data_IF_230422113190
#
_entry.id   IF_230422113190
#
_cell.length_a   1.000
_cell.length_b   1.000
_cell.length_c   1.000
_cell.angle_alpha   90.00
_cell.angle_beta   90.00
_cell.angle_gamma   90.00
#
_symmetry.space_group_name_H-M   'P 1'
#
loop_
_entity.id
_entity.type
_entity.pdbx_description
1 polymer ?
#
# COMPACT_ATOMS: atom_id res chain seq x y z
N UNK A 1 -38.61 -16.65 -2.01
CA UNK A 1 -37.51 -16.97 -1.39
C UNK A 1 -35.98 -16.00 -1.96
N UNK A 2 -36.51 -14.92 -2.25
CA UNK A 2 -35.60 -13.84 -2.84
C UNK A 2 -35.63 -12.56 -1.66
N UNK A 3 -36.51 -12.41 -0.87
CA UNK A 3 -36.73 -11.37 -0.21
C UNK A 3 -36.30 -11.43 1.20
N UNK A 4 -36.83 -12.75 1.72
CA UNK A 4 -36.02 -13.14 3.46
C UNK A 4 -34.30 -12.33 3.57
N UNK A 5 -34.05 -12.36 2.68
CA UNK A 5 -32.46 -11.93 2.32
C UNK A 5 -31.74 -10.65 2.69
N UNK A 6 -32.57 -9.78 2.59
CA UNK A 6 -32.59 -8.08 2.66
C UNK A 6 -32.34 -8.07 4.25
N UNK A 7 -33.25 -7.96 4.94
CA UNK A 7 -33.05 -7.60 6.27
C UNK A 7 -31.39 -7.58 7.45
N UNK A 8 -30.65 -8.21 6.93
CA UNK A 8 -29.64 -7.68 7.47
C UNK A 8 -28.34 -6.61 7.28
N UNK A 9 -28.58 -6.42 5.75
CA UNK A 9 -27.60 -5.15 4.71
C UNK A 9 -28.32 -4.08 4.87
N UNK A 10 -29.57 -3.75 5.21
CA UNK A 10 -30.12 -2.67 4.76
C UNK A 10 -29.56 -1.50 5.36
N UNK A 11 -28.59 -1.53 6.53
CA UNK A 11 -27.58 -0.49 6.67
C UNK A 11 -26.21 -0.06 5.61
N UNK A 12 -26.01 -0.86 4.89
CA UNK A 12 -24.59 -0.62 4.17
C UNK A 12 -24.96 -0.04 2.68
N UNK A 13 -24.75 1.36 2.70
CA UNK A 13 -24.89 2.10 1.44
C UNK A 13 -24.64 1.62 0.15
N UNK A 14 -24.65 1.65 -0.69
CA UNK A 14 -24.07 1.13 -2.38
C UNK A 14 -23.09 0.00 -2.79
N UNK A 15 -22.74 -0.84 -1.78
CA UNK A 15 -22.22 -1.65 -2.45
C UNK A 15 -23.05 -2.93 -2.90
N UNK A 16 -22.72 -3.90 -3.71
CA UNK A 16 -23.37 -5.20 -4.26
C UNK A 16 -22.92 -6.14 -3.07
N UNK A 17 -23.92 -7.30 -3.45
CA UNK A 17 -23.72 -7.96 -2.50
C UNK A 17 -22.12 -8.84 -2.13
N UNK A 18 -21.89 -9.45 -3.59
CA UNK A 18 -20.62 -10.08 -2.94
C UNK A 18 -19.69 -8.93 -2.49
N UNK A 19 -19.50 -7.77 -2.37
CA UNK A 19 -19.03 -6.92 -2.46
C UNK A 19 -18.87 -7.29 -0.68
N UNK A 20 -20.19 -6.97 -0.48
CA UNK A 20 -20.16 -6.69 1.34
C UNK A 20 -20.13 -7.83 1.65
N UNK A 21 -20.40 -9.26 1.07
CA UNK A 21 -19.51 -10.11 1.59
C UNK A 21 -18.07 -10.13 1.67
N UNK A 22 -17.60 -9.60 0.54
CA UNK A 22 -15.87 -9.86 0.90
C UNK A 22 -15.04 -9.21 1.49
N UNK A 23 -16.25 -7.73 2.36
CA UNK A 23 -15.97 -7.03 3.38
C UNK A 23 -15.89 -7.53 4.72
N UNK A 24 -16.92 -8.21 4.72
CA UNK A 24 -17.00 -9.26 5.98
C UNK A 24 -16.14 -10.12 5.77
N UNK A 25 -15.40 -10.88 4.96
CA UNK A 25 -14.53 -11.98 5.02
C UNK A 25 -13.37 -11.25 5.53
N UNK A 26 -12.97 -10.07 4.56
CA UNK A 26 -11.81 -9.61 4.96
C UNK A 26 -11.55 -9.19 6.37
N UNK A 27 -12.77 -8.68 7.07
CA UNK A 27 -12.33 -8.14 8.54
C UNK A 27 -12.62 -9.26 9.20
N UNK A 28 -12.66 -10.29 9.09
CA UNK A 28 -13.00 -11.37 9.47
C UNK A 28 -11.58 -11.89 9.75
N UNK A 29 -10.99 -11.75 8.39
CA UNK A 29 -9.35 -12.89 8.35
C UNK A 29 -8.63 -11.36 8.61
N UNK A 30 -8.16 -10.57 8.52
CA UNK A 30 -7.63 -8.95 9.49
C UNK A 30 -7.98 -9.02 10.98
N UNK A 31 -8.97 -9.48 11.13
CA UNK A 31 -9.19 -9.48 12.68
C UNK A 31 -10.08 -8.46 13.09
N UNK A 32 -10.37 -7.41 12.28
CA UNK A 32 -10.51 -5.96 12.25
C UNK A 32 -12.40 -5.82 12.57
N UNK A 33 -13.04 -4.79 13.63
CA UNK A 33 -14.72 -4.83 13.27
C UNK A 33 -15.00 -4.12 11.87
N UNK A 34 -14.44 -3.85 11.21
CA UNK A 34 -14.72 -3.26 9.53
C UNK A 34 -13.69 -3.36 8.82
N UNK A 35 -14.35 -3.09 7.66
CA UNK A 35 -13.27 -2.74 6.30
C UNK A 35 -14.16 -2.37 5.61
N UNK A 36 -14.35 -1.57 4.53
CA UNK A 36 -14.70 -0.80 3.69
C UNK A 36 -13.98 -1.21 2.19
N UNK A 37 -14.34 -1.88 1.00
CA UNK A 37 -13.64 -1.92 0.13
C UNK A 37 -13.97 -1.20 -1.32
N UNK A 38 -12.96 -0.78 -1.54
CA UNK A 38 -12.89 0.49 -2.96
C UNK A 38 -12.43 -0.09 -4.21
N UNK A 39 -12.85 0.74 -4.80
CA UNK A 39 -12.57 0.44 -6.88
C UNK A 39 -10.69 0.52 -6.73
N UNK A 40 -9.93 0.97 -5.65
CA UNK A 40 -8.21 0.58 -6.01
C UNK A 40 -7.90 1.56 -4.82
N UNK A 41 -6.62 1.13 -4.22
CA UNK A 41 -5.95 1.24 -3.19
C UNK A 41 -6.01 3.21 -3.44
N UNK A 42 -5.48 3.43 -4.79
CA UNK A 42 -5.72 5.04 -4.92
C UNK A 42 -6.82 5.71 -4.53
N UNK A 43 -8.05 5.30 -4.73
CA UNK A 43 -8.82 5.72 -4.16
C UNK A 43 -9.20 5.66 -2.85
N UNK A 44 -8.66 4.39 -2.26
CA UNK A 44 -9.00 4.07 -0.73
C UNK A 44 -8.08 5.18 0.50
N UNK A 45 -6.46 5.68 -0.26
CA UNK A 45 -5.78 6.43 0.17
C UNK A 45 -6.41 7.80 0.29
N UNK A 46 -7.22 8.50 -1.23
CA UNK A 46 -7.79 9.43 -1.17
C UNK A 46 -9.01 9.59 -0.36
N UNK A 47 -9.99 8.82 -0.42
CA UNK A 47 -11.06 8.53 0.78
C UNK A 47 -10.56 8.86 2.47
N UNK A 48 -9.61 7.89 3.11
CA UNK A 48 -8.79 8.22 3.88
C UNK A 48 -8.23 9.49 4.22
N UNK A 49 -7.25 9.85 3.29
CA UNK A 49 -6.59 11.01 3.48
C UNK A 49 -7.98 12.32 3.69
N UNK A 50 -9.12 12.04 2.91
CA UNK A 50 -10.31 13.52 2.94
C UNK A 50 -10.93 13.16 4.40
N UNK A 51 -11.03 11.49 4.85
CA UNK A 51 -11.99 11.41 6.47
C UNK A 51 -10.91 12.29 7.78
N UNK A 52 -9.92 12.21 6.72
CA UNK A 52 -8.64 12.89 8.25
C UNK A 52 -8.31 14.37 8.43
N UNK A 53 -9.41 14.66 6.69
CA UNK A 53 -9.88 16.68 6.69
C UNK A 53 -8.20 16.71 6.00
N UNK A 54 -7.63 16.09 5.52
CA UNK A 54 -6.42 16.62 4.19
C UNK A 54 -7.39 17.59 3.18
N UNK A 55 -6.63 18.47 3.18
CA UNK A 55 -7.03 19.47 1.84
C UNK A 55 -6.13 20.72 1.84
N UNK A 56 -6.50 21.25 0.91
CA UNK A 56 -5.70 22.94 0.44
C UNK A 56 -5.39 23.58 1.85
N UNK A 57 -3.91 23.78 2.26
CA UNK A 57 -3.63 24.43 3.41
C UNK A 57 -2.82 23.31 4.29
N UNK A 58 -2.99 22.18 3.77
CA UNK A 58 -2.41 21.05 5.22
C UNK A 58 -1.20 20.29 4.29
N UNK A 59 -0.67 19.62 5.13
CA UNK A 59 0.65 19.18 4.70
C UNK A 59 0.44 17.41 5.08
N UNK A 60 1.05 16.73 4.40
CA UNK A 60 1.02 15.00 4.47
C UNK A 60 2.34 14.28 4.49
N UNK A 61 3.09 14.17 5.38
CA UNK A 61 4.37 13.74 5.81
C UNK A 61 4.43 12.50 4.85
N UNK A 62 5.38 11.96 3.20
CA UNK A 62 5.02 10.74 2.95
C UNK A 62 6.72 10.67 2.61
N UNK A 63 7.38 9.07 2.34
CA UNK A 63 8.17 8.76 1.91
C UNK A 63 8.34 8.74 0.40
N UNK A 64 9.43 10.01 -0.29
CA UNK A 64 9.29 9.68 -1.71
C UNK A 64 9.81 8.52 -2.59
N UNK A 65 10.28 7.66 -2.00
CA UNK A 65 10.23 6.41 -2.75
C UNK A 65 8.99 5.26 -2.57
N UNK A 66 8.32 5.43 -2.97
CA UNK A 66 6.95 4.90 -3.21
C UNK A 66 6.50 5.27 -4.74
N UNK A 67 5.25 4.18 -4.54
CA UNK A 67 4.54 4.23 -6.41
C UNK A 67 4.00 5.56 -6.03
N UNK A 68 4.03 6.08 -7.44
CA UNK A 68 2.88 7.28 -7.70
C UNK A 68 1.47 7.62 -6.97
N UNK A 69 1.32 6.33 -6.95
CA UNK A 69 -0.55 6.22 -6.30
C UNK A 69 -0.37 6.53 -5.00
N UNK A 70 0.50 6.59 -4.27
CA UNK A 70 0.66 6.87 -2.89
C UNK A 70 0.24 8.42 -2.72
N UNK A 71 0.97 9.35 -4.00
CA UNK A 71 1.51 10.99 -4.05
C UNK A 71 -0.08 11.30 -4.42
N UNK A 72 -0.53 10.95 -5.47
CA UNK A 72 -1.40 11.62 -6.20
C UNK A 72 -2.95 11.87 -5.44
N UNK A 73 -3.43 11.35 -4.73
CA UNK A 73 -4.18 11.50 -3.94
C UNK A 73 -4.14 12.45 -3.38
N UNK A 74 -2.71 12.92 -2.50
CA UNK A 74 -2.37 14.25 -1.64
C UNK A 74 -2.92 15.22 -2.55
N UNK A 75 -2.03 15.09 -3.71
CA UNK A 75 -2.25 16.60 -4.69
C UNK A 75 -3.62 16.79 -4.97
N UNK A 76 -4.36 15.78 -5.35
CA UNK A 76 -5.86 15.65 -5.91
C UNK A 76 -6.78 16.35 -5.07
N UNK A 77 -6.19 16.35 -3.32
CA UNK A 77 -7.18 16.80 -2.30
C UNK A 77 -6.39 18.33 -2.35
N UNK A 78 -5.70 18.49 -3.25
CA UNK A 78 -5.03 20.15 -3.08
C UNK A 78 -3.98 20.22 -1.79
N UNK A 79 -3.92 19.22 -1.02
CA UNK A 79 -2.72 19.14 -0.01
C UNK A 79 -1.20 19.50 -0.31
N UNK A 80 -0.18 19.55 0.31
CA UNK A 80 1.10 19.26 0.08
C UNK A 80 1.82 18.06 0.22
N UNK A 81 2.37 17.21 -0.26
CA UNK A 81 3.24 16.18 -0.20
C UNK A 81 4.61 16.64 0.65
N UNK A 82 4.78 16.61 2.11
CA UNK A 82 6.14 16.75 2.70
C UNK A 82 6.73 15.54 2.71
N UNK A 83 7.93 15.18 1.67
CA UNK A 83 8.72 14.19 1.27
C UNK A 83 9.54 14.33 2.55
N UNK A 84 9.74 12.74 2.74
CA UNK A 84 11.19 12.43 3.84
C UNK A 84 11.96 11.56 3.48
N UNK A 85 12.57 11.42 4.40
CA UNK A 85 13.91 10.10 3.54
C UNK A 85 13.58 8.83 4.51
N UNK A 86 14.03 7.80 4.03
CA UNK A 86 13.51 6.22 4.80
C UNK A 86 14.87 5.60 4.88
N UNK A 87 14.77 4.72 6.00
CA UNK A 87 15.82 3.57 6.44
C UNK A 87 16.20 2.97 5.19
N UNK A 88 17.83 3.08 5.04
CA UNK A 88 18.52 2.63 3.48
C UNK A 88 18.48 1.02 3.77
N UNK A 89 18.12 0.47 5.10
CA UNK A 89 17.79 -1.26 5.09
C UNK A 89 16.79 -1.84 5.31
N UNK A 90 15.59 -1.05 4.80
CA UNK A 90 14.08 -1.52 4.87
C UNK A 90 13.15 -0.16 3.90
N UNK A 91 13.71 0.67 3.34
CA UNK A 91 12.81 1.59 2.85
C UNK A 91 11.58 2.00 2.80
N UNK A 92 11.81 2.15 4.48
CA UNK A 92 10.20 2.21 5.38
C UNK A 92 10.89 3.72 6.16
N UNK A 93 9.88 4.53 6.71
CA UNK A 93 10.32 5.44 7.10
C UNK A 93 10.15 5.60 8.63
N UNK A 94 11.38 6.07 9.42
CA UNK A 94 11.45 6.16 10.78
C UNK A 94 10.63 6.99 11.40
N UNK A 95 10.20 6.72 13.13
CA UNK A 95 9.47 7.38 13.66
C UNK A 95 10.52 9.00 13.61
N UNK A 96 11.46 9.11 14.03
CA UNK A 96 12.19 10.44 14.46
C UNK A 96 12.15 11.38 13.02
N UNK A 97 12.67 10.75 12.04
CA UNK A 97 12.29 11.33 10.74
C UNK A 97 10.68 11.74 10.21
N UNK A 98 9.63 11.16 10.77
CA UNK A 98 8.62 11.69 10.88
C UNK A 98 8.46 13.03 11.70
N UNK A 99 8.76 12.85 12.70
CA UNK A 99 9.40 13.92 14.15
C UNK A 99 9.46 15.26 13.74
N UNK A 100 10.63 14.85 13.12
CA UNK A 100 11.79 16.21 12.23
C UNK A 100 10.62 17.05 11.47
N UNK A 101 9.94 16.06 10.71
CA UNK A 101 9.81 16.83 9.92
C UNK A 101 7.89 17.40 9.97
N UNK A 102 7.46 16.99 11.10
CA UNK A 102 5.96 17.68 11.63
C UNK A 102 6.13 19.74 11.28
N UNK A 103 5.44 20.00 10.99
CA UNK A 103 4.68 21.44 11.02
C UNK A 103 3.56 22.13 11.23
N UNK A 104 3.07 22.97 11.25
CA UNK A 104 2.28 23.47 11.95
C UNK A 104 0.76 23.21 11.09
N UNK A 105 1.34 22.96 9.46
CA UNK A 105 -0.04 22.35 8.56
C UNK A 105 -0.11 20.80 8.59
N UNK A 106 1.00 20.13 9.23
CA UNK A 106 0.81 18.75 9.15
C UNK A 106 -0.72 18.56 9.43
N UNK A 107 -0.84 17.13 8.65
CA UNK A 107 -2.35 17.01 9.07
C UNK A 107 -2.53 15.57 9.09
N UNK A 108 -1.29 14.69 8.28
CA UNK A 108 -1.43 13.40 8.23
C UNK A 108 -0.28 13.19 8.01
N UNK A 109 0.24 11.60 8.34
CA UNK A 109 1.47 10.66 8.04
C UNK A 109 0.81 9.44 6.90
N UNK A 110 1.68 9.64 5.95
CA UNK A 110 1.21 8.35 5.04
C UNK A 110 2.46 7.32 4.96
N UNK A 111 2.69 6.97 5.69
CA UNK A 111 3.71 5.82 5.71
C UNK A 111 3.34 4.43 4.52
N UNK A 112 4.42 4.05 4.23
CA UNK A 112 4.48 3.05 3.20
C UNK A 112 5.03 2.24 4.12
N UNK A 113 4.33 1.01 3.35
CA UNK A 113 4.70 -0.46 4.37
C UNK A 113 5.33 -1.36 3.12
N UNK A 114 6.65 -0.79 3.02
CA UNK A 114 7.12 -1.52 1.68
C UNK A 114 7.82 -2.56 1.83
N UNK A 115 7.53 -3.30 0.48
CA UNK A 115 7.85 -4.60 0.58
C UNK A 115 7.01 -5.73 1.42
N UNK A 116 6.06 -5.26 1.69
CA UNK A 116 5.11 -5.95 3.12
C UNK A 116 5.84 -5.87 4.82
N UNK A 117 6.69 -5.08 4.79
CA UNK A 117 7.59 -4.70 6.12
C UNK A 117 6.19 -2.99 7.03
N UNK A 118 6.14 -3.68 8.07
CA UNK A 118 5.29 -2.78 9.04
C UNK A 118 6.17 -1.90 9.45
N UNK A 119 5.57 -0.39 9.38
CA UNK A 119 6.32 0.64 9.99
C UNK A 119 5.84 1.06 11.45
N UNK A 120 7.01 0.83 12.17
CA UNK A 120 6.80 1.26 13.69
C UNK A 120 6.51 2.81 14.24
N UNK A 121 5.58 3.59 14.37
CA UNK A 121 5.36 4.82 14.58
C UNK A 121 4.75 4.69 16.78
N UNK A 122 5.22 4.05 16.92
CA UNK A 122 4.06 3.44 18.37
C UNK A 122 4.38 4.44 19.07
N UNK A 123 6.28 4.98 19.23
CA UNK A 123 6.76 5.83 19.57
C UNK A 123 6.38 7.32 19.90
N UNK A 124 6.01 7.67 18.63
CA UNK A 124 5.54 9.25 18.31
C UNK A 124 3.73 9.21 18.63
N UNK A 125 3.02 8.10 18.09
CA UNK A 125 1.80 8.14 18.27
C UNK A 125 0.87 8.99 19.40
N UNK A 126 1.53 8.79 20.11
CA UNK A 126 0.74 9.71 21.66
C UNK A 126 0.61 11.06 20.72
N UNK A 127 2.18 11.58 20.87
CA UNK A 127 2.52 12.77 19.94
C UNK A 127 1.70 13.36 18.87
N UNK A 128 1.66 12.51 17.39
CA UNK A 128 0.65 12.39 16.56
C UNK A 128 -0.38 13.32 17.15
N UNK A 129 -1.19 12.13 18.07
CA UNK A 129 -2.45 12.27 18.42
C UNK A 129 -2.72 13.71 19.13
N UNK A 130 -2.00 13.96 20.53
CA UNK A 130 -2.42 15.03 20.52
C UNK A 130 -1.90 16.33 19.91
N UNK A 131 -1.36 16.32 18.48
CA UNK A 131 -1.46 17.88 17.74
C UNK A 131 -2.26 16.99 16.36
N UNK A 132 -3.29 16.48 16.76
CA UNK A 132 -4.37 16.15 15.41
C UNK A 132 -3.49 15.89 14.23
N UNK A 133 -2.42 14.93 14.16
CA UNK A 133 -2.40 14.30 13.37
C UNK A 133 -2.25 12.56 13.12
N UNK A 134 -3.12 12.47 11.82
CA UNK A 134 -4.19 11.27 11.92
C UNK A 134 -2.56 10.48 10.95
N UNK A 135 -2.89 8.91 11.08
CA UNK A 135 -2.20 8.10 10.24
C UNK A 135 -2.73 7.40 9.62
N UNK A 136 -2.29 7.20 8.51
CA UNK A 136 -2.98 6.49 7.49
C UNK A 136 -2.06 5.76 6.60
N UNK A 137 -1.63 4.22 6.58
CA UNK A 137 -0.94 3.47 6.06
C UNK A 137 -1.18 3.42 4.85
N UNK A 138 -0.25 3.31 3.79
CA UNK A 138 -0.55 3.18 2.60
C UNK A 138 0.35 0.91 2.36
N UNK A 139 -0.87 -0.19 2.87
CA UNK A 139 -0.63 -1.21 3.24
C UNK A 139 -0.65 -1.64 1.85
N UNK A 140 -0.47 -1.10 0.15
CA UNK A 140 -0.63 -1.69 -1.06
C UNK A 140 0.20 -3.09 -1.10
N UNK A 141 1.58 -3.08 0.00
CA UNK A 141 2.33 -4.15 -0.13
C UNK A 141 2.01 -4.89 0.85
N UNK A 142 1.54 -4.80 1.65
CA UNK A 142 1.53 -5.61 2.90
C UNK A 142 0.72 -6.48 3.44
N UNK A 143 -0.40 -6.85 2.28
CA UNK A 143 -1.68 -7.78 2.96
C UNK A 143 -1.07 -9.01 3.37
N UNK A 144 -1.58 -9.46 4.46
CA UNK A 144 -1.35 -10.74 5.35
C UNK A 144 -0.12 -10.36 6.36
N UNK A 145 0.60 -9.33 5.99
CA UNK A 145 1.44 -8.78 7.17
C UNK A 145 1.13 -8.10 8.42
N UNK A 146 1.76 -8.36 9.81
CA UNK A 146 1.61 -8.35 10.80
C UNK A 146 0.84 -6.56 10.56
N UNK A 147 -0.03 -5.98 11.84
CA UNK A 147 -0.55 -4.63 11.57
C UNK A 147 0.98 -4.03 13.29
N UNK A 148 0.67 -3.03 12.97
CA UNK A 148 1.69 -2.01 14.27
C UNK A 148 1.22 -1.92 15.23
N UNK A 149 -0.09 -2.13 15.59
CA UNK A 149 -0.72 -1.94 17.05
C UNK A 149 -1.35 0.01 16.91
N UNK A 150 -0.52 0.38 16.33
CA UNK A 150 -1.29 2.20 16.28
C UNK A 150 -2.52 2.15 15.87
N UNK A 151 -2.97 3.22 16.24
CA UNK A 151 -4.31 3.22 15.93
C UNK A 151 -4.40 3.97 14.27
N UNK A 152 -4.11 3.71 13.20
CA UNK A 152 -4.38 3.78 11.54
C UNK A 152 -5.50 3.62 10.66
N UNK A 153 -5.65 4.39 10.00
CA UNK A 153 -6.16 3.98 8.28
C UNK A 153 -5.48 3.06 8.09
N UNK A 154 -5.67 1.90 7.45
CA UNK A 154 -4.68 1.14 6.60
C UNK A 154 -5.84 0.64 5.25
N UNK A 155 -4.95 1.00 4.34
CA UNK A 155 -5.35 0.78 3.20
C UNK A 155 -4.49 -0.16 2.32
N UNK A 156 -5.33 -1.32 2.04
CA UNK A 156 -4.31 -2.15 1.20
C UNK A 156 -5.33 -2.31 -0.42
N UNK A 157 -4.36 -2.64 -1.51
CA UNK A 157 -4.60 -2.98 -2.32
C UNK A 157 -4.92 -4.41 -3.31
N UNK A 158 -5.48 -4.41 -4.02
CA UNK A 158 -5.80 -5.76 -4.41
C UNK A 158 -6.10 -5.76 -6.12
N UNK A 159 -4.79 -4.93 -6.66
CA UNK A 159 -4.62 -4.76 -8.00
C UNK A 159 -3.50 -6.09 -8.51
N UNK A 160 -3.35 -6.27 -9.55
CA UNK A 160 -2.71 -7.83 -10.82
C UNK A 160 -1.75 -8.18 -9.66
N UNK A 161 -0.38 -7.44 -9.24
CA UNK A 161 0.58 -7.90 -8.89
C UNK A 161 0.37 -8.37 -7.62
N UNK A 162 -0.70 -7.97 -7.03
CA UNK A 162 -0.24 -7.58 -5.35
C UNK A 162 -0.81 -9.05 -5.13
N UNK A 163 -0.03 -9.32 -3.35
CA UNK A 163 0.19 -10.35 -2.69
C UNK A 163 -1.53 -11.02 -2.60
N UNK A 164 -2.67 -10.51 -2.44
CA UNK A 164 -4.12 -10.72 -2.94
C UNK A 164 -4.06 -10.30 -4.06
N UNK A 165 -4.93 -10.65 -5.04
CA UNK A 165 -5.56 -10.26 -6.08
C UNK A 165 -7.23 -10.19 -6.10
N UNK A 166 -7.73 -8.89 -6.74
CA UNK A 166 -9.22 -8.93 -6.72
C UNK A 166 -9.15 -8.69 -8.54
N UNK A 167 -8.14 -9.06 -9.90
CA UNK A 167 -7.77 -8.03 -10.63
C UNK A 167 -7.83 -6.36 -10.13
N UNK A 168 -8.65 -5.71 -10.25
CA UNK A 168 -8.49 -4.38 -9.45
C UNK A 168 -9.44 -4.22 -8.04
N UNK A 169 -8.70 -3.69 -7.38
CA UNK A 169 -9.44 -3.06 -5.86
C UNK A 169 -8.85 -2.61 -5.00
N UNK A 170 -8.91 -2.45 -3.64
CA UNK A 170 -8.38 -2.25 -2.85
C UNK A 170 -9.54 -2.28 -1.61
N UNK A 171 -8.69 -2.39 -0.16
CA UNK A 171 -9.73 -1.82 0.92
C UNK A 171 -9.32 -1.14 2.14
N UNK A 172 -10.42 -0.23 2.69
CA UNK A 172 -9.59 0.24 3.69
C UNK A 172 -10.07 -0.06 5.35
N UNK A 173 -9.18 -0.29 6.46
CA UNK A 173 -9.42 -0.34 7.48
C UNK A 173 -9.93 0.47 8.23
N UNK A 174 -10.54 1.19 8.72
CA UNK A 174 -11.57 2.06 9.28
C UNK A 174 -10.89 1.71 11.04
N UNK A 175 -10.68 2.87 11.95
CA UNK A 175 -10.21 3.08 13.46
C UNK A 175 -11.27 2.79 14.16
N UNK A 176 -12.70 3.82 13.29
CA UNK A 176 -14.10 3.71 14.17
C UNK A 176 -15.59 3.19 12.99
N UNK A 177 -16.14 3.44 13.73
CA UNK A 177 -17.71 3.26 13.31
C UNK A 177 -17.77 4.64 12.04
N UNK A 178 -18.11 5.47 12.83
CA UNK A 178 -18.23 6.93 12.21
C UNK A 178 -17.18 6.98 10.91
N UNK A 179 -16.17 6.73 11.27
CA UNK A 179 -15.36 6.79 10.17
C UNK A 179 -15.81 5.81 8.74
N UNK A 180 -15.78 4.43 9.24
CA UNK A 180 -16.56 3.63 8.38
C UNK A 180 -17.59 4.12 7.57
N UNK A 181 -18.62 4.91 8.38
CA UNK A 181 -19.76 5.47 7.44
C UNK A 181 -19.33 6.67 6.79
N UNK A 182 -18.32 7.41 7.24
CA UNK A 182 -17.93 8.28 6.44
C UNK A 182 -16.75 7.90 5.11
N UNK A 183 -16.56 7.20 4.80
CA UNK A 183 -15.87 6.30 3.85
C UNK A 183 -17.21 5.47 3.19
N UNK A 184 -17.54 4.98 3.42
CA UNK A 184 -18.83 4.59 2.70
C UNK A 184 -19.47 5.62 1.90
N UNK A 185 -19.90 6.28 2.53
CA UNK A 185 -20.39 7.88 2.05
C UNK A 185 -20.07 8.28 0.53
N UNK A 186 -18.45 8.86 1.01
CA UNK A 186 -17.61 9.22 0.36
C UNK A 186 -17.34 8.49 -0.86
N UNK A 187 -17.17 7.07 -0.89
CA UNK A 187 -16.79 6.14 -1.62
C UNK A 187 -17.91 5.79 -2.52
N UNK A 188 -19.43 6.76 -2.32
CA UNK A 188 -20.70 6.69 -2.96
C UNK A 188 -21.39 7.97 -3.38
N UNK A 189 -20.30 8.89 -3.52
CA UNK A 189 -20.28 10.25 -4.22
C UNK A 189 -21.24 11.15 -3.39
N UNK A 190 -21.03 10.83 -2.02
CA UNK A 190 -21.29 11.41 -0.64
C UNK A 190 -22.49 11.35 -0.51
N UNK A 191 -23.40 10.41 -1.26
CA UNK A 191 -25.12 10.14 -1.05
C UNK A 191 -24.91 9.48 0.39
N UNK A 192 -26.24 9.90 0.91
CA UNK A 192 -26.78 9.32 2.29
C UNK A 192 -28.20 8.29 2.01
N UNK A 193 -28.89 8.71 1.45
CA UNK A 193 -29.75 7.78 1.46
C UNK A 193 -29.55 6.43 0.62
N UNK A 194 -30.18 5.38 1.32
CA UNK A 194 -29.94 4.10 1.09
C UNK A 194 -30.65 3.73 -0.83
N UNK A 195 -29.73 2.53 -1.07
CA UNK A 195 -30.71 2.23 -2.02
C UNK A 195 -31.97 1.92 -1.97
N UNK A 196 -32.69 1.50 -0.94
CA UNK A 196 -34.27 1.22 -0.89
C UNK A 196 -34.80 2.31 -0.59
N UNK A 197 -34.32 3.89 0.04
CA UNK A 197 -34.45 4.78 -0.17
C UNK A 197 -34.90 5.47 -0.81
N UNK A 198 -34.03 5.27 -2.11
CA UNK A 198 -33.77 6.03 -3.55
C UNK A 198 -34.87 5.27 -4.55
N UNK A 199 -35.31 3.94 -4.35
CA UNK A 199 -36.48 3.16 -4.98
C UNK A 199 -37.87 3.90 -4.77
N UNK A 200 -38.11 4.56 -2.80
CA UNK A 200 -39.04 4.88 -2.51
C UNK A 200 -39.36 6.20 -2.48
N UNK A 201 -38.15 7.36 -2.51
CA UNK A 201 -38.41 8.47 -2.70
C UNK A 201 -37.87 9.09 -4.02
N UNK A 202 -38.38 10.39 -5.12
CA UNK A 202 -38.06 11.05 -5.64
C UNK A 202 -36.75 11.66 -6.03
N UNK A 203 -35.96 11.73 -4.71
CA UNK A 203 -35.03 12.84 -4.10
C UNK A 203 -34.31 11.93 -3.96
N UNK A 204 -32.62 12.66 -3.37
CA UNK A 204 -31.27 12.21 -2.43
C UNK A 204 -30.95 13.11 -1.85
N UNK A 205 -30.11 13.12 -0.82
CA UNK A 205 -29.10 14.01 -0.65
C UNK A 205 -27.98 13.38 -0.23
N UNK A 206 -26.85 14.45 -0.91
CA UNK A 206 -25.29 14.73 -0.88
C UNK A 206 -25.05 15.45 0.32
N UNK A 207 -24.09 14.90 1.08
CA UNK A 207 -23.90 15.70 2.26
C UNK A 207 -22.19 16.11 2.12
N UNK A 208 -21.79 15.78 1.17
CA UNK A 208 -20.06 16.08 1.15
C UNK A 208 -19.51 15.67 -0.33
N UNK A 209 -18.23 16.01 -0.30
CA UNK A 209 -17.21 15.30 -1.83
C UNK A 209 -17.24 13.97 -1.61
N UNK A 210 -17.71 13.60 -2.63
CA UNK A 210 -17.49 11.88 -2.99
C UNK A 210 -16.81 11.36 -4.17
N UNK A 211 -16.54 10.32 -3.94
CA UNK A 211 -15.75 9.82 -5.66
C UNK A 211 -16.98 8.32 -5.54
N UNK A 212 -17.10 7.67 -6.93
CA UNK A 212 -17.43 6.63 -7.36
C UNK A 212 -16.66 5.53 -7.57
N UNK A 213 -16.35 5.23 -5.87
CA UNK A 213 -15.03 4.07 -5.70
C UNK A 213 -15.90 2.87 -5.35
N UNK A 214 -16.93 2.35 -5.11
CA UNK A 214 -17.44 1.07 -5.12
C UNK A 214 -16.35 -0.03 -5.99
N UNK A 215 -16.20 -1.03 -4.93
CA UNK A 215 -15.60 -2.52 -5.51
C UNK A 215 -16.62 -2.98 -6.47
N UNK A 216 -16.43 -3.75 -7.77
CA UNK A 216 -17.54 -3.96 -8.12
C UNK A 216 -17.89 -5.76 -7.37
N UNK A 217 -18.89 -6.30 -7.80
CA UNK A 217 -19.23 -7.44 -7.96
C UNK A 217 -18.13 -8.79 -8.09
N UNK A 218 -17.95 -8.36 -9.36
CA UNK A 218 -17.25 -9.14 -10.41
C UNK A 218 -15.53 -9.39 -9.66
N UNK A 219 -15.38 -8.19 -9.60
CA UNK A 219 -13.98 -8.40 -8.63
C UNK A 219 -13.86 -8.49 -7.36
N UNK A 220 -14.76 -8.87 -6.63
CA UNK A 220 -15.18 -9.23 -5.09
C UNK A 220 -15.18 -10.39 -5.17
N UNK A 221 -15.75 -10.91 -6.27
CA UNK A 221 -15.60 -12.32 -6.15
C UNK A 221 -14.75 -13.23 -6.74
N UNK A 222 -13.72 -12.25 -7.38
CA UNK A 222 -12.53 -12.87 -7.65
C UNK A 222 -11.82 -12.95 -6.35
N UNK A 223 -11.55 -11.48 -5.64
CA UNK A 223 -10.93 -11.37 -4.16
C UNK A 223 -11.38 -12.38 -3.28
N UNK A 224 -12.45 -12.83 -2.94
CA UNK A 224 -13.20 -13.55 -2.01
C UNK A 224 -12.33 -15.02 -2.62
N UNK A 225 -12.33 -15.18 -3.58
CA UNK A 225 -11.85 -17.05 -4.03
C UNK A 225 -10.14 -16.99 -4.03
N UNK A 226 -9.35 -15.73 -3.95
CA UNK A 226 -8.27 -15.36 -3.55
C UNK A 226 -7.80 -15.33 -2.29
N UNK A 227 -8.65 -14.69 -1.52
CA UNK A 227 -8.29 -14.58 0.19
C UNK A 227 -8.75 -15.94 0.74
N UNK A 228 -9.60 -16.99 0.67
CA UNK A 228 -9.94 -18.59 0.73
C UNK A 228 -8.47 -19.22 0.28
N UNK A 229 -7.78 -19.01 -0.79
CA UNK A 229 -6.33 -19.28 -1.07
C UNK A 229 -5.11 -18.49 -0.02
N UNK A 230 -5.16 -17.80 0.70
CA UNK A 230 -4.28 -16.28 0.30
C UNK A 230 -3.12 -17.07 1.48
N UNK A 231 -3.50 -17.86 2.37
CA UNK A 231 -1.89 -18.65 3.74
C UNK A 231 -1.21 -19.41 2.57
N UNK A 232 -1.56 -20.38 1.59
CA UNK A 232 -0.97 -20.89 0.81
C UNK A 232 -0.23 -20.16 0.50
N UNK A 233 -0.55 -18.37 -0.60
CA UNK A 233 0.11 -17.84 -1.34
C UNK A 233 1.65 -17.42 0.12
N UNK A 234 0.69 -16.53 1.21
CA UNK A 234 1.67 -16.50 1.95
C UNK A 234 3.23 -17.07 2.13
N UNK A 235 2.08 -18.75 2.58
CA UNK A 235 3.94 -19.41 2.52
C UNK A 235 4.53 -19.75 1.11
N UNK A 236 4.23 -19.64 0.22
CA UNK A 236 5.31 -19.63 -0.88
C UNK A 236 6.14 -18.05 -1.02
N UNK A 237 5.17 -17.20 -0.82
CA UNK A 237 5.95 -15.91 -0.69
C UNK A 237 7.35 -16.15 0.48
N UNK A 238 7.09 -16.56 1.60
CA UNK A 238 8.31 -16.55 2.59
C UNK A 238 9.41 -17.13 2.00
N UNK A 239 8.98 -18.82 1.30
CA UNK A 239 9.94 -19.79 1.20
C UNK A 239 10.65 -19.51 0.03
N UNK A 240 10.29 -18.13 -1.06
CA UNK A 240 10.91 -17.73 -2.15
C UNK A 240 11.60 -16.58 -1.91
N UNK A 241 11.21 -15.53 -0.94
CA UNK A 241 12.27 -14.78 -0.19
C UNK A 241 13.12 -15.26 0.57
N UNK A 242 12.99 -16.27 1.48
CA UNK A 242 13.99 -16.56 2.41
C UNK A 242 15.16 -17.34 1.35
N UNK A 243 14.73 -18.13 0.18
CA UNK A 243 15.66 -18.89 -0.58
C UNK A 243 16.36 -17.62 -1.25
N UNK A 244 15.90 -16.52 -1.82
CA UNK A 244 16.54 -15.17 -2.12
C UNK A 244 17.69 -14.69 -0.83
N UNK A 245 17.49 -14.44 -0.35
CA UNK A 245 17.79 -13.91 1.42
C UNK A 245 19.06 -15.03 1.95
N UNK A 246 18.41 -16.09 1.69
CA UNK A 246 19.77 -17.16 2.16
C UNK A 246 21.20 -17.18 0.92
N UNK A 247 20.61 -17.35 -0.39
CA UNK A 247 21.32 -17.09 -1.49
C UNK A 247 22.32 -15.83 -1.38
N UNK A 248 21.90 -14.78 -1.21
CA UNK A 248 22.51 -13.53 -1.06
C UNK A 248 22.96 -13.05 -0.08
N UNK A 249 22.90 -13.57 0.96
CA UNK A 249 23.46 -13.33 2.28
C UNK A 249 24.60 -12.72 2.69
N UNK A 250 25.80 -13.48 2.02
CA UNK A 250 26.92 -13.38 2.31
C UNK A 250 28.02 -12.64 0.53
N UNK A 251 26.71 -12.28 0.01
CA UNK A 251 27.13 -11.98 -1.42
C UNK A 251 28.01 -10.41 -1.43
N UNK A 252 29.06 -10.33 -1.62
CA UNK A 252 29.99 -8.70 -1.70
C UNK A 252 29.14 -7.65 -2.78
N UNK A 253 29.08 -7.06 -1.93
CA UNK A 253 28.31 -5.89 -2.36
C UNK A 253 26.63 -5.58 -2.70
N UNK A 254 25.75 -6.92 -2.31
CA UNK A 254 24.81 -6.95 -2.05
C UNK A 254 24.13 -6.93 -1.01
N UNK A 255 23.02 -5.84 -0.44
CA UNK A 255 22.08 -5.42 0.84
C UNK A 255 21.23 -5.68 0.08
N UNK A 256 20.17 -7.04 0.79
CA UNK A 256 18.47 -7.43 0.56
C UNK A 256 17.90 -6.59 1.33
N UNK A 257 17.17 -6.03 1.08
CA UNK A 257 15.56 -4.81 1.55
C UNK A 257 15.06 -5.85 2.73
N UNK A 258 15.12 -5.76 4.12
CA UNK A 258 14.67 -6.42 4.77
C UNK A 258 13.20 -6.12 5.06
N UNK A 259 12.40 -7.11 4.73
CA UNK A 259 11.03 -6.99 5.37
C UNK A 259 10.48 -7.25 6.37
N UNK A 260 11.09 -7.28 7.03
CA UNK A 260 10.87 -8.07 8.73
C UNK A 260 10.15 -10.04 8.63
N UNK A 261 10.46 -10.54 9.57
CA UNK A 261 10.79 -12.31 9.71
C UNK A 261 9.21 -12.48 9.41
N UNK A 262 7.81 -11.74 10.38
CA UNK A 262 6.62 -11.88 10.35
C UNK A 262 5.96 -11.35 8.67
N UNK A 263 6.09 -10.77 8.22
CA UNK A 263 5.47 -10.23 6.68
C UNK A 263 5.68 -11.27 5.51
N UNK A 264 4.18 -11.07 5.02
CA UNK A 264 4.23 -11.47 3.76
C UNK A 264 4.93 -10.82 2.45
N UNK A 265 6.07 -11.20 2.30
CA UNK A 265 6.84 -9.91 1.04
C UNK A 265 6.41 -10.11 -0.46
N UNK A 266 5.93 -8.71 -0.54
CA UNK A 266 5.77 -8.48 -1.50
C UNK A 266 6.59 -8.54 -2.91
N UNK A 267 7.64 -8.21 -2.63
CA UNK A 267 8.98 -8.23 -3.19
C UNK A 267 10.25 -8.61 -3.23
N UNK A 268 11.36 -8.85 -3.75
CA UNK A 268 12.71 -9.26 -3.18
C UNK A 268 13.26 -8.06 -3.66
N UNK A 269 13.61 -7.06 -3.09
CA UNK A 269 14.60 -6.00 -3.26
C UNK A 269 16.00 -6.12 -2.69
N UNK A 270 17.09 -5.60 -3.70
CA UNK A 270 18.34 -5.59 -3.68
C UNK A 270 18.66 -4.17 -3.53
N UNK A 271 20.12 -3.72 -3.15
CA UNK A 271 20.65 -2.72 -3.13
C UNK A 271 22.25 -3.26 -3.82
N UNK A 272 22.77 -2.99 -5.40
CA UNK A 272 23.70 -3.23 -5.76
C UNK A 272 24.67 -2.23 -6.29
N UNK A 273 25.83 -2.01 -6.48
CA UNK A 273 26.66 -0.83 -7.12
C UNK A 273 26.33 -1.05 -8.68
N UNK A 274 26.44 0.04 -9.29
CA UNK A 274 26.29 0.07 -10.77
C UNK A 274 25.06 -0.68 -11.19
N UNK A 275 24.09 -0.34 -10.14
CA UNK A 275 22.69 -0.77 -10.50
C UNK A 275 22.29 -0.95 -12.17
N UNK A 276 22.25 0.22 -13.06
CA UNK A 276 22.08 0.51 -14.46
C UNK A 276 22.41 -0.66 -15.13
N UNK A 277 23.62 -1.13 -14.89
CA UNK A 277 24.76 -1.75 -15.79
C UNK A 277 24.46 -2.85 -15.28
N UNK A 278 24.12 -3.01 -14.24
CA UNK A 278 23.61 -5.02 -13.72
C UNK A 278 21.89 -5.14 -14.18
N UNK A 279 21.17 -4.38 -14.19
CA UNK A 279 20.00 -4.26 -14.80
C UNK A 279 19.87 -4.26 -16.54
N UNK A 280 20.86 -4.20 -16.98
CA UNK A 280 20.45 -4.27 -18.46
C UNK A 280 21.23 -5.82 -18.33
N UNK A 281 22.31 -6.27 -18.03
CA UNK A 281 23.39 -7.72 -18.15
C UNK A 281 21.81 -8.71 -17.29
N UNK A 282 21.25 -8.88 -16.73
CA UNK A 282 19.94 -9.15 -16.49
C UNK A 282 18.76 -9.58 -16.89
N UNK A 283 18.24 -8.08 -18.04
CA UNK A 283 17.34 -7.98 -18.66
C UNK A 283 17.88 -8.70 -20.04
N UNK A 284 19.09 -8.79 -20.53
CA UNK A 284 20.15 -9.27 -21.65
C UNK A 284 20.33 -10.79 -21.48
N UNK A 285 19.97 -11.37 -20.49
CA UNK A 285 19.96 -12.58 -20.33
C UNK A 285 18.33 -12.88 -20.13
N UNK A 286 17.69 -12.55 -20.03
CA UNK A 286 15.54 -12.59 -19.79
C UNK A 286 15.17 -12.69 -18.54
N UNK A 287 16.28 -12.55 -17.62
CA UNK A 287 15.83 -11.97 -16.47
C UNK A 287 14.80 -10.63 -16.38
N UNK A 288 13.98 -10.67 -15.64
CA UNK A 288 13.09 -9.90 -15.64
C UNK A 288 12.66 -9.07 -14.27
N UNK A 289 14.00 -8.08 -14.42
CA UNK A 289 14.53 -7.46 -13.08
C UNK A 289 13.88 -5.92 -13.22
N UNK A 290 13.17 -4.99 -12.23
CA UNK A 290 12.72 -3.54 -12.35
C UNK A 290 13.75 -2.67 -11.20
N UNK A 291 12.73 -1.80 -10.85
CA UNK A 291 12.72 -0.91 -10.06
C UNK A 291 11.79 0.22 -9.26
N UNK A 292 11.43 -0.35 -7.94
CA UNK A 292 10.21 0.09 -7.37
C UNK A 292 10.74 1.00 -5.98
N UNK A 293 10.99 2.03 -5.81
CA UNK A 293 10.09 2.77 -7.12
C UNK A 293 11.61 4.00 -7.84
N UNK A 294 11.49 4.83 -8.64
CA UNK A 294 11.79 6.19 -8.68
C UNK A 294 11.12 6.98 -7.60
N UNK A 295 12.70 7.95 -7.36
CA UNK A 295 11.80 9.04 -6.22
C UNK A 295 10.67 9.94 -6.80
N UNK A 296 9.58 10.47 -6.16
CA UNK A 296 8.72 11.16 -6.40
C UNK A 296 8.90 12.88 -6.29
N UNK A 297 10.20 12.83 -5.94
CA UNK A 297 10.48 14.58 -5.34
C UNK A 297 11.19 15.01 -6.27
N UNK A 298 11.98 13.80 -7.20
CA UNK A 298 12.76 14.08 -8.48
C UNK A 298 11.40 14.42 -9.58
N UNK A 299 10.46 13.58 -9.68
CA UNK A 299 9.50 13.50 -10.79
C UNK A 299 8.92 14.91 -11.06
N UNK A 300 8.73 15.28 -12.34
CA UNK A 300 8.20 16.05 -13.09
C UNK A 300 6.94 17.33 -11.82
N UNK A 301 6.24 16.18 -12.49
CA UNK A 301 4.66 16.28 -11.54
C UNK A 301 4.65 17.01 -10.17
N UNK A 302 6.10 16.38 -9.75
CA UNK A 302 6.49 17.25 -8.40
C UNK A 302 7.34 17.93 -7.64
N UNK A 303 8.13 18.53 -8.77
CA UNK A 303 9.11 19.44 -8.96
C UNK A 303 9.13 20.81 -7.62
N UNK A 304 7.71 21.00 -7.51
CA UNK A 304 7.50 22.20 -7.20
C UNK A 304 7.65 21.65 -5.30
N UNK A 305 7.90 20.52 -4.79
CA UNK A 305 7.70 20.39 -3.32
C UNK A 305 9.52 19.14 -3.30
N UNK A 306 10.17 19.83 -4.23
CA UNK A 306 11.21 19.05 -4.46
C UNK A 306 11.88 19.84 -3.29
N UNK A 307 12.96 18.43 -2.37
CA UNK A 307 13.83 18.76 -1.00
C UNK A 307 14.91 17.85 -1.22
N UNK A 308 16.34 18.50 -0.74
CA UNK A 308 17.15 17.35 -0.80
C UNK A 308 16.86 16.15 0.34
N UNK A 309 16.81 14.82 -0.27
CA UNK A 309 17.07 13.56 0.25
C UNK A 309 17.66 12.81 0.00
N UNK A 310 18.91 12.88 1.10
CA UNK A 310 20.56 12.17 0.57
C UNK A 310 20.04 10.87 0.27
N UNK A 311 19.63 10.13 1.37
CA UNK A 311 19.71 8.59 1.67
C UNK A 311 18.86 7.97 0.28
N UNK A 312 17.50 8.26 0.23
CA UNK A 312 16.99 8.41 -1.01
C UNK A 312 16.77 8.84 -2.16
N UNK A 313 17.73 9.66 -2.33
CA UNK A 313 18.87 9.80 -4.24
C UNK A 313 19.95 8.43 -4.08
N UNK A 314 20.20 8.35 -2.85
CA UNK A 314 21.61 7.18 -3.15
C UNK A 314 20.72 5.58 -3.49
N UNK A 315 19.62 5.67 -2.17
CA UNK A 315 19.12 4.21 -2.45
C UNK A 315 18.49 4.11 -3.51
N UNK A 316 18.18 5.02 -4.18
CA UNK A 316 17.32 5.07 -5.64
C UNK A 316 18.41 4.82 -6.82
N UNK A 317 19.47 4.74 -6.87
CA UNK A 317 20.53 4.30 -8.02
C UNK A 317 20.81 3.27 -7.68
N UNK A 318 21.21 2.37 -6.31
CA UNK A 318 21.41 1.27 -5.84
C UNK A 318 19.94 -0.22 -5.91
N UNK A 319 18.87 0.13 -5.73
CA UNK A 319 17.95 -0.70 -5.71
C UNK A 319 17.43 -1.52 -7.15
N UNK A 320 17.39 -2.83 -7.22
CA UNK A 320 16.96 -3.57 -8.04
C UNK A 320 15.62 -4.53 -7.28
N UNK A 321 14.85 -4.78 -8.40
CA UNK A 321 13.79 -5.83 -7.79
C UNK A 321 13.97 -7.29 -8.14
N UNK A 322 14.33 -7.64 -7.60
CA UNK A 322 14.18 -9.50 -8.65
C UNK A 322 12.92 -9.89 -8.91
N UNK A 323 12.82 -11.20 -9.69
CA UNK A 323 11.66 -11.69 -10.19
C UNK A 323 11.21 -11.96 -9.08
N UNK A 324 9.90 -12.06 -8.64
CA UNK A 324 9.02 -12.35 -7.57
C UNK A 324 7.79 -12.88 -7.27
N UNK A 325 7.09 -14.18 -7.73
CA UNK A 325 5.93 -13.97 -7.76
C UNK A 325 5.80 -16.36 -7.24
N UNK A 326 4.17 -15.84 -6.84
CA UNK A 326 3.61 -17.28 -6.03
C UNK A 326 4.34 -18.99 -7.27
N UNK A 327 4.03 -18.37 -8.32
CA UNK A 327 4.49 -19.70 -9.25
C UNK A 327 6.21 -19.95 -9.77
N UNK A 328 6.93 -19.04 -8.96
CA UNK A 328 8.17 -19.42 -8.67
C UNK A 328 8.73 -20.42 -7.53
N UNK A 329 9.82 -21.22 -7.73
CA UNK A 329 10.52 -22.09 -7.43
C UNK A 329 11.13 -21.67 -6.31
N UNK A 330 12.24 -21.93 -5.12
CA UNK A 330 13.59 -21.92 -4.62
C UNK A 330 14.21 -22.49 -5.45
N UNK A 331 14.41 -23.31 -6.14
CA UNK A 331 15.29 -23.63 -7.57
C UNK A 331 15.55 -22.15 -7.96
N UNK A 332 14.21 -20.97 -8.79
CA UNK A 332 14.52 -20.07 -9.58
C UNK A 332 15.01 -18.65 -8.63
N UNK A 333 14.62 -18.88 -7.62
CA UNK A 333 15.53 -17.95 -6.60
C UNK A 333 16.89 -17.81 -6.89
N UNK A 334 17.45 -19.27 -6.47
CA UNK A 334 19.11 -19.14 -6.25
C UNK A 334 19.13 -18.92 -7.69
N UNK A 335 18.71 -19.44 -9.03
CA UNK A 335 19.34 -19.26 -10.28
C UNK A 335 19.28 -17.88 -10.77
N UNK A 336 18.35 -17.07 -10.01
CA UNK A 336 18.04 -15.99 -10.26
C UNK A 336 19.08 -15.06 -9.10
N UNK A 337 19.75 -15.21 -8.12
CA UNK A 337 20.63 -14.89 -7.42
C UNK A 337 22.11 -14.72 -7.81
N UNK A 338 22.56 -16.19 -8.51
CA UNK A 338 23.60 -16.83 -9.54
C UNK A 338 23.72 -15.54 -10.40
N UNK A 339 22.54 -15.55 -11.20
CA UNK A 339 23.15 -14.78 -12.02
C UNK A 339 23.03 -13.52 -11.99
N UNK A 340 22.48 -12.59 -10.73
CA UNK A 340 22.79 -11.42 -10.31
C UNK A 340 24.37 -11.28 -9.79
N UNK A 341 24.97 -12.09 -9.09
CA UNK A 341 26.54 -12.44 -8.58
C UNK A 341 27.20 -12.07 -10.20
N UNK A 342 26.95 -13.00 -10.58
CA UNK A 342 27.12 -13.28 -12.47
C UNK A 342 27.61 -11.54 -12.78
N UNK A 343 26.28 -10.57 -13.28
CA UNK A 343 26.33 -9.83 -14.20
C UNK A 343 26.95 -9.03 -13.09
N UNK A 344 27.04 -8.65 -11.70
CA UNK A 344 27.96 -7.88 -11.28
C UNK A 344 29.35 -7.86 -11.28
N UNK A 345 30.01 -9.03 -11.35
CA UNK A 345 31.53 -9.39 -11.66
C UNK A 345 31.52 -9.30 -13.10
N UNK A 346 31.13 -8.73 -14.30
CA UNK A 346 31.36 -8.51 -15.11
C UNK A 346 32.07 -7.26 -15.03
N UNK A 347 33.17 -6.80 -15.88
CA UNK A 347 33.61 -5.26 -15.38
C UNK A 347 32.86 -4.04 -16.74
N UNK A 348 32.97 -3.41 -16.16
CA UNK A 348 32.59 -2.15 -17.17
C UNK A 348 33.20 -2.18 -18.90
N UNK A 349 32.40 -2.42 -19.47
CA UNK A 349 32.58 -2.30 -20.69
C UNK A 349 33.23 -1.00 -21.08
#
# INVERSE_FOLDING_TARGET
>A
MLEERHGATAGRASAGLVAALFERELASYLRVPDVVAVSSATVGIHLALQTCGVGPGTEVIVPSQTFAATIQPIVALGAVPRFIDHSPGTLCVEAEAVKEAITPATRAVLPVLYGGRPVDLTSIASDLRHQNIHIVEDAAQAFGSPRTGVQALTVYSFGPIKQLTALVGGAVVPRTVEEAEALRQSRSLGITSSQTDRIRTTTYCVQGPGLRGVLSDVNAAVGRVQLARFETVAVLRRELWNAYAQALRDAPGVAVIDVGNDAVPFNCVVRVPGRNRVHGIMRDRGVGVGVHYPPNHLQPAFARWTRSLPITERTAEEILSLPFHPAMTCHDARWTAAALLEAMARPPG
#
